data_IF_850969359499
#
_entry.id   IF_850969359499
#
_cell.length_a   1.000
_cell.length_b   1.000
_cell.length_c   1.000
_cell.angle_alpha   90.00
_cell.angle_beta   90.00
_cell.angle_gamma   90.00
#
_symmetry.space_group_name_H-M   'P 1'
#
loop_
_entity.id
_entity.type
_entity.pdbx_description
1 polymer ?
#
# COMPACT_ATOMS: atom_id res chain seq x y z
N UNK A 1 -62.20 -3.71 -23.29
CA UNK A 1 -61.25 -4.13 -24.32
C UNK A 1 -59.61 -4.10 -23.74
N UNK A 2 -59.10 -5.41 -23.11
CA UNK A 2 -57.57 -5.42 -23.21
C UNK A 2 -56.64 -4.41 -22.06
N UNK A 3 -56.79 -4.28 -20.41
CA UNK A 3 -55.59 -5.56 -20.16
C UNK A 3 -54.26 -4.77 -20.65
N UNK A 4 -53.08 -4.69 -18.89
CA UNK A 4 -51.86 -4.78 -19.65
C UNK A 4 -50.98 -4.14 -18.45
N UNK A 5 -50.38 -4.72 -17.87
CA UNK A 5 -49.45 -4.53 -17.19
C UNK A 5 -47.87 -4.58 -17.72
N UNK A 6 -46.70 -4.16 -17.34
CA UNK A 6 -45.55 -4.37 -16.93
C UNK A 6 -44.92 -2.92 -16.37
N UNK A 7 -44.24 -2.65 -15.26
CA UNK A 7 -42.62 -3.65 -14.87
C UNK A 7 -41.59 -3.32 -15.76
N UNK A 8 -40.69 -2.15 -15.36
CA UNK A 8 -39.47 -1.80 -15.32
C UNK A 8 -38.90 -0.61 -14.53
N UNK A 9 -37.85 -1.38 -13.61
CA UNK A 9 -37.26 -0.89 -12.68
C UNK A 9 -35.75 -0.63 -13.40
N UNK A 10 -35.31 0.55 -13.29
CA UNK A 10 -33.36 0.50 -13.69
C UNK A 10 -33.41 1.94 -12.59
N UNK A 11 -32.43 1.93 -11.56
CA UNK A 11 -31.88 2.80 -10.79
C UNK A 11 -30.69 2.81 -11.32
N UNK A 12 -30.90 3.96 -11.96
CA UNK A 12 -29.19 5.15 -12.47
C UNK A 12 -28.02 4.47 -11.78
N UNK A 13 -27.29 3.78 -12.34
CA UNK A 13 -26.09 3.21 -12.55
C UNK A 13 -24.93 4.64 -12.48
N UNK A 14 -25.24 5.48 -11.61
CA UNK A 14 -24.69 6.54 -11.02
C UNK A 14 -23.14 6.61 -11.27
N UNK A 15 -22.37 6.56 -12.17
CA UNK A 15 -20.73 6.47 -11.86
C UNK A 15 -20.47 7.77 -10.83
N UNK A 16 -20.03 6.41 -9.67
CA UNK A 16 -19.19 7.08 -8.57
C UNK A 16 -17.51 7.16 -9.00
N UNK A 17 -17.32 8.20 -9.33
CA UNK A 17 -15.80 8.51 -9.83
C UNK A 17 -15.13 8.40 -8.84
N UNK A 18 -14.03 7.84 -8.73
CA UNK A 18 -12.63 8.30 -7.73
C UNK A 18 -12.51 8.95 -6.89
N UNK A 19 -12.14 9.06 -5.39
CA UNK A 19 -11.46 9.33 -4.38
C UNK A 19 -11.00 8.91 -3.65
N UNK A 20 -9.44 8.54 -4.53
CA UNK A 20 -8.17 8.60 -3.43
C UNK A 20 -8.51 10.09 -3.21
N UNK A 21 -8.40 10.53 -1.84
CA UNK A 21 -8.13 11.40 -1.48
C UNK A 21 -6.57 11.29 -0.92
N UNK A 22 -5.39 11.71 -2.54
CA UNK A 22 -3.82 11.57 -1.02
C UNK A 22 -3.79 13.27 -1.67
N UNK A 23 -3.49 13.63 -0.14
CA UNK A 23 -2.73 14.60 0.06
C UNK A 23 -2.19 14.58 1.65
N UNK A 24 -1.04 13.69 1.64
CA UNK A 24 -0.42 14.06 2.83
C UNK A 24 1.09 12.94 2.74
N UNK A 25 2.28 13.23 2.82
CA UNK A 25 3.24 11.97 2.34
C UNK A 25 2.89 10.76 3.66
N UNK A 26 3.34 9.76 3.56
CA UNK A 26 3.33 8.79 4.23
C UNK A 26 2.20 8.12 4.61
N UNK A 27 1.67 7.27 3.65
CA UNK A 27 0.56 6.20 4.12
C UNK A 27 0.10 5.24 3.03
N UNK A 28 1.24 3.92 3.80
CA UNK A 28 0.40 2.85 3.31
C UNK A 28 -0.61 1.88 2.48
N UNK A 29 -0.22 0.70 2.89
CA UNK A 29 -1.07 -0.28 1.26
C UNK A 29 -2.63 -0.30 1.23
N UNK A 30 -3.15 0.45 0.48
CA UNK A 30 -4.78 0.88 0.22
C UNK A 30 -5.08 -0.51 -0.15
N UNK A 31 -6.48 -0.95 -0.15
CA UNK A 31 -7.07 -1.91 -0.82
C UNK A 31 -8.54 -1.29 -1.17
N UNK A 32 -9.49 -1.35 -2.05
CA UNK A 32 -10.73 -1.04 -2.66
C UNK A 32 -11.43 -2.19 -3.05
N UNK A 33 -12.58 -2.35 -2.89
CA UNK A 33 -13.37 -2.91 -3.43
C UNK A 33 -14.42 -2.30 -4.45
N UNK A 34 -14.75 -0.91 -4.21
CA UNK A 34 -16.07 0.05 -4.84
C UNK A 34 -16.96 0.10 -3.63
N UNK A 35 -16.63 0.02 -2.54
CA UNK A 35 -17.40 0.26 -1.03
C UNK A 35 -16.73 0.00 0.26
N UNK A 36 -15.12 -0.98 0.47
CA UNK A 36 -14.91 -1.41 1.51
C UNK A 36 -13.39 -0.83 0.94
N UNK A 37 -12.81 -0.38 2.27
CA UNK A 37 -11.21 -0.02 2.03
C UNK A 37 -10.63 -0.62 3.31
N UNK A 38 -9.13 -0.74 2.85
CA UNK A 38 -8.52 -1.07 4.18
C UNK A 38 -7.07 -0.25 3.82
N UNK A 39 -6.80 0.48 5.11
CA UNK A 39 -5.39 1.39 4.95
C UNK A 39 -4.63 0.71 6.34
N UNK A 40 -3.43 0.43 5.85
CA UNK A 40 -2.25 -0.66 6.93
C UNK A 40 -1.56 0.66 7.69
N UNK A 41 -0.60 1.09 8.22
CA UNK A 41 0.25 1.45 8.65
C UNK A 41 1.08 1.52 9.94
N UNK A 42 1.94 1.07 9.91
CA UNK A 42 2.63 0.34 10.64
C UNK A 42 3.68 1.67 11.93
N UNK A 43 3.89 2.61 11.20
CA UNK A 43 4.08 3.44 12.17
C UNK A 43 3.23 4.57 13.32
N UNK A 44 3.15 4.70 14.53
CA UNK A 44 2.07 4.99 15.43
C UNK A 44 2.01 6.21 15.06
N UNK A 45 2.95 7.42 15.15
CA UNK A 45 2.19 8.58 14.45
C UNK A 45 1.05 8.72 13.45
N UNK A 46 1.93 8.19 12.69
CA UNK A 46 1.74 8.14 10.97
C UNK A 46 -0.06 7.77 11.12
N UNK A 47 -0.07 6.40 12.15
CA UNK A 47 -1.36 5.35 12.16
C UNK A 47 -2.64 6.62 12.52
N UNK A 48 -1.70 7.28 13.79
CA UNK A 48 -2.84 7.90 14.52
C UNK A 48 -3.69 9.15 13.42
N UNK A 49 -2.51 9.54 12.71
CA UNK A 49 -2.96 10.69 11.16
C UNK A 49 -4.04 9.65 10.83
N UNK A 50 -3.59 8.31 9.95
CA UNK A 50 -4.64 8.06 9.38
C UNK A 50 -5.61 7.63 9.55
N UNK A 51 -5.68 7.56 11.21
CA UNK A 51 -6.86 6.84 11.48
C UNK A 51 -8.09 8.29 11.67
N UNK A 52 -7.25 9.35 11.75
CA UNK A 52 -8.21 10.71 11.84
C UNK A 52 -8.88 11.06 10.95
N UNK A 53 -7.90 10.69 9.74
CA UNK A 53 -8.17 10.92 8.05
C UNK A 53 -9.35 10.40 7.89
N UNK A 54 -9.36 8.96 8.13
CA UNK A 54 -10.33 8.00 8.04
C UNK A 54 -11.74 7.98 8.52
N UNK A 55 -11.64 9.41 10.05
CA UNK A 55 -12.56 9.05 11.06
C UNK A 55 -14.27 9.12 10.40
N UNK A 56 -14.13 9.92 8.99
CA UNK A 56 -15.65 10.30 8.62
C UNK A 56 -15.74 8.92 7.20
N UNK A 57 -14.96 8.36 6.84
CA UNK A 57 -15.55 7.33 5.99
C UNK A 57 -15.67 6.14 6.64
N UNK A 58 -16.84 5.77 6.87
CA UNK A 58 -17.42 4.06 7.66
C UNK A 58 -17.14 3.11 7.02
N UNK A 59 -16.69 3.11 5.34
CA UNK A 59 -16.29 2.22 4.18
C UNK A 59 -14.59 1.78 4.49
N UNK A 60 -13.98 2.84 5.53
CA UNK A 60 -12.99 2.41 5.75
C UNK A 60 -12.36 2.08 6.68
N UNK A 61 -11.42 1.05 7.04
CA UNK A 61 -10.53 0.50 8.14
C UNK A 61 -9.31 0.88 8.23
N UNK A 62 -8.66 1.69 9.32
CA UNK A 62 -7.04 1.35 9.29
C UNK A 62 -6.99 -0.10 10.17
N UNK A 63 -5.85 -0.51 9.96
CA UNK A 63 -4.84 -1.20 10.58
C UNK A 63 -3.43 -0.80 11.19
N UNK A 64 -2.97 -1.46 12.35
CA UNK A 64 -1.51 -0.89 12.92
C UNK A 64 -1.22 -2.21 12.63
N UNK A 65 -0.53 -2.26 11.65
CA UNK A 65 0.52 -3.35 11.23
C UNK A 65 1.76 -3.33 10.35
N UNK A 66 2.33 -3.76 10.17
CA UNK A 66 3.39 -3.92 8.66
C UNK A 66 2.67 -4.78 7.95
N UNK A 67 3.30 -5.15 6.90
CA UNK A 67 2.85 -5.84 5.48
C UNK A 67 4.16 -6.74 5.70
N UNK A 68 4.59 -7.75 4.94
CA UNK A 68 5.45 -8.58 5.13
C UNK A 68 5.23 -10.05 4.21
N UNK A 69 6.06 -10.60 3.88
CA UNK A 69 6.47 -12.12 3.62
C UNK A 69 5.35 -12.74 4.57
N UNK A 70 5.60 -12.41 5.85
CA UNK A 70 4.79 -13.59 6.76
C UNK A 70 4.42 -12.75 8.23
N UNK A 71 3.49 -13.53 8.84
CA UNK A 71 2.66 -13.08 10.24
C UNK A 71 3.62 -13.18 10.73
N UNK A 72 3.67 -11.98 11.84
CA UNK A 72 4.55 -12.25 13.29
C UNK A 72 4.57 -10.86 13.84
N UNK A 73 5.72 -10.64 14.34
CA UNK A 73 6.26 -9.46 15.17
C UNK A 73 7.44 -8.88 14.08
N UNK A 74 7.70 -7.41 13.50
CA UNK A 74 9.11 -7.17 13.32
C UNK A 74 9.35 -6.01 13.86
N UNK A 75 11.07 -5.81 14.32
CA UNK A 75 10.92 -4.75 14.60
C UNK A 75 11.40 -3.81 13.95
N UNK A 76 11.18 -2.37 14.11
CA UNK A 76 12.06 -1.58 12.99
C UNK A 76 12.27 -0.25 13.75
N UNK A 77 13.54 0.22 12.97
CA UNK A 77 14.07 1.50 13.73
C UNK A 77 13.19 2.49 13.33
N UNK A 78 12.95 4.00 14.23
CA UNK A 78 12.85 4.58 14.48
C UNK A 78 13.59 5.93 14.18
N UNK A 79 13.74 6.50 13.03
CA UNK A 79 14.32 7.86 12.76
C UNK A 79 13.76 8.58 13.48
N UNK A 80 14.48 9.65 14.15
CA UNK A 80 14.23 10.80 14.70
C UNK A 80 13.68 12.14 14.15
N UNK A 81 14.02 11.78 12.61
CA UNK A 81 13.94 12.90 12.16
C UNK A 81 12.85 12.51 10.75
N UNK A 82 11.27 13.44 10.86
CA UNK A 82 10.26 12.92 10.22
C UNK A 82 9.70 12.69 8.91
N UNK A 83 10.79 12.15 8.24
CA UNK A 83 10.83 11.98 6.10
C UNK A 83 11.24 10.80 5.98
N UNK A 84 11.53 9.96 6.65
CA UNK A 84 12.41 9.00 5.98
C UNK A 84 12.33 7.21 7.09
N UNK A 85 11.07 6.83 6.74
CA UNK A 85 11.29 5.48 8.08
C UNK A 85 11.64 4.09 7.30
N UNK A 86 12.75 3.64 7.38
CA UNK A 86 13.63 2.97 6.72
C UNK A 86 13.19 1.91 7.49
N UNK A 87 12.64 0.18 6.87
CA UNK A 87 12.62 -1.05 7.68
C UNK A 87 14.65 -1.31 7.98
N UNK A 88 15.15 -0.58 7.03
CA UNK A 88 16.25 -1.49 7.16
C UNK A 88 17.69 -0.23 7.78
N UNK A 89 19.03 -1.06 8.51
CA UNK A 89 19.75 0.24 9.34
C UNK A 89 20.37 0.81 7.97
N UNK A 90 20.33 2.03 8.14
CA UNK A 90 20.16 2.73 7.57
C UNK A 90 22.42 3.44 8.30
N UNK A 91 22.75 2.67 7.64
CA UNK A 91 24.14 2.20 8.58
C UNK A 91 25.22 3.42 8.09
N UNK A 92 25.03 4.58 7.91
CA UNK A 92 25.88 5.86 8.27
C UNK A 92 25.92 7.48 7.92
N UNK A 93 24.58 7.47 8.70
CA UNK A 93 24.44 9.11 8.44
C UNK A 93 23.55 9.56 9.75
N UNK A 94 23.74 8.83 11.03
CA UNK A 94 22.40 8.71 12.07
C UNK A 94 23.42 8.37 13.17
N UNK A 95 23.36 9.48 13.98
CA UNK A 95 24.23 9.02 15.46
C UNK A 95 23.07 7.95 15.92
N UNK A 96 24.06 6.56 15.98
CA UNK A 96 23.48 5.36 16.33
C UNK A 96 22.85 4.98 17.91
N UNK A 97 22.82 6.21 18.56
CA UNK A 97 22.75 6.12 19.86
C UNK A 97 21.13 6.47 19.95
N UNK A 98 20.76 7.17 19.37
CA UNK A 98 19.09 7.26 19.92
C UNK A 98 17.99 6.82 18.58
N UNK A 99 17.85 5.61 17.95
CA UNK A 99 17.09 5.20 17.06
C UNK A 99 16.23 4.43 17.81
N UNK A 100 15.33 4.86 18.55
CA UNK A 100 14.56 3.64 19.23
C UNK A 100 13.81 2.92 18.41
N UNK A 101 13.76 1.01 18.82
CA UNK A 101 13.44 -0.12 18.64
C UNK A 101 12.05 0.06 19.14
N UNK A 102 10.91 -0.24 17.75
CA UNK A 102 9.66 -0.77 18.24
C UNK A 102 9.16 -1.84 17.69
N UNK A 103 8.19 -2.53 18.38
CA UNK A 103 7.76 -3.89 18.25
C UNK A 103 6.79 -3.54 16.93
N UNK A 104 6.24 -3.88 16.30
CA UNK A 104 4.85 -4.01 15.40
C UNK A 104 4.40 -5.27 15.00
N UNK A 105 2.85 -5.61 15.04
CA UNK A 105 2.46 -6.74 14.34
C UNK A 105 2.88 -6.99 13.30
N UNK A 106 3.46 -7.91 12.56
CA UNK A 106 3.05 -7.64 10.99
C UNK A 106 2.23 -9.16 10.30
N UNK A 107 1.34 -9.18 8.97
CA UNK A 107 0.56 -9.80 8.41
C UNK A 107 1.26 -9.59 6.87
N UNK A 108 0.57 -10.68 6.47
CA UNK A 108 0.87 -10.58 4.73
C UNK A 108 -0.27 -10.36 3.88
N UNK A 109 -0.17 -9.83 3.00
CA UNK A 109 -1.10 -9.14 1.97
C UNK A 109 -2.26 -10.52 1.66
N UNK A 110 -2.10 -11.33 1.75
CA UNK A 110 -3.45 -12.85 1.88
C UNK A 110 -3.74 -12.82 2.96
N UNK A 111 -3.47 -12.75 4.20
CA UNK A 111 -3.79 -12.53 5.40
C UNK A 111 -5.06 -11.11 5.39
N UNK A 112 -4.72 -10.31 5.14
CA UNK A 112 -5.75 -8.96 4.79
C UNK A 112 -6.30 -9.28 4.11
N UNK A 113 -6.15 -9.94 2.80
CA UNK A 113 -7.73 -10.39 1.96
C UNK A 113 -8.00 -11.37 2.58
N UNK A 114 -7.86 -12.26 2.88
CA UNK A 114 -8.59 -13.57 3.68
C UNK A 114 -9.67 -12.93 4.75
N UNK A 115 -8.39 -11.85 5.71
CA UNK A 115 -9.69 -11.78 7.00
C UNK A 115 -10.15 -10.63 6.76
N UNK A 116 -10.15 -9.55 5.97
CA UNK A 116 -11.14 -8.39 5.63
C UNK A 116 -11.75 -8.38 4.34
N UNK A 117 -11.29 -9.07 3.47
CA UNK A 117 -12.37 -9.25 2.26
C UNK A 117 -12.63 -11.02 1.96
N UNK A 118 -12.79 -12.15 2.43
CA UNK A 118 -12.77 -13.04 2.78
C UNK A 118 -12.91 -13.37 1.28
N UNK A 119 -11.95 -13.41 0.96
CA UNK A 119 -11.50 -13.87 -0.58
C UNK A 119 -11.91 -12.89 -2.01
N UNK A 120 -12.92 -12.12 -1.97
CA UNK A 120 -13.97 -11.22 -2.60
C UNK A 120 -12.24 -10.42 -3.59
N UNK A 121 -12.80 -10.22 -4.72
CA UNK A 121 -12.12 -9.39 -5.37
C UNK A 121 -11.62 -8.22 -5.27
N UNK A 122 -10.70 -7.52 -5.10
CA UNK A 122 -9.90 -5.97 -4.62
C UNK A 122 -9.71 -5.05 -6.11
N UNK A 123 -10.56 -4.10 -6.21
CA UNK A 123 -10.21 -3.75 -7.85
C UNK A 123 -8.82 -2.72 -7.65
N UNK A 124 -8.55 -2.54 -6.77
CA UNK A 124 -7.56 -1.47 -6.57
C UNK A 124 -6.35 -2.06 -5.27
N UNK A 125 -5.38 -1.90 -5.41
CA UNK A 125 -4.16 -2.33 -4.58
C UNK A 125 -3.60 -0.67 -4.75
N UNK A 126 -2.69 0.22 -3.66
CA UNK A 126 -1.73 1.10 -3.56
C UNK A 126 -0.70 0.47 -2.76
N UNK A 127 0.06 -0.12 -3.39
CA UNK A 127 1.48 -0.52 -2.40
C UNK A 127 2.62 0.55 -2.14
N UNK A 128 2.54 1.10 -0.87
CA UNK A 128 3.52 2.33 -0.42
C UNK A 128 4.40 1.45 0.75
N UNK A 129 5.37 0.88 1.03
CA UNK A 129 5.45 0.51 2.16
C UNK A 129 7.07 0.58 2.30
N UNK A 130 7.85 1.86 1.63
CA UNK A 130 9.24 2.02 2.30
C UNK A 130 10.26 1.52 2.16
N UNK A 131 10.38 0.35 1.32
CA UNK A 131 11.28 -0.53 1.27
C UNK A 131 10.90 -2.06 1.90
N UNK A 132 9.89 -2.34 2.15
CA UNK A 132 9.36 -3.35 2.26
C UNK A 132 8.52 -4.39 0.66
N UNK A 133 8.91 -3.46 -0.40
CA UNK A 133 7.55 -3.93 -1.34
C UNK A 133 7.85 -5.19 -1.94
N UNK A 134 8.87 -5.93 -1.90
CA UNK A 134 9.17 -6.94 -2.48
C UNK A 134 9.30 -8.38 -1.10
N UNK A 135 8.72 -8.03 -0.21
CA UNK A 135 8.20 -8.71 1.17
C UNK A 135 6.85 -8.73 1.15
N UNK A 136 6.28 -7.50 0.90
CA UNK A 136 4.60 -7.45 0.60
C UNK A 136 4.21 -8.66 -0.64
N UNK A 137 4.49 -8.39 -1.92
CA UNK A 137 4.57 -8.80 -3.05
C UNK A 137 4.68 -10.72 -2.58
N UNK A 138 5.57 -10.63 -1.97
CA UNK A 138 5.70 -12.43 -1.65
C UNK A 138 4.36 -13.01 -0.57
N UNK A 139 4.34 -12.17 -0.13
CA UNK A 139 2.79 -12.30 1.26
C UNK A 139 1.71 -12.24 0.75
N UNK A 140 1.78 -11.60 -0.63
CA UNK A 140 0.51 -11.91 -1.95
C UNK A 140 0.34 -12.63 -2.77
N UNK A 141 1.64 -13.28 -2.57
CA UNK A 141 0.94 -14.66 -3.41
C UNK A 141 -0.15 -15.39 -4.38
N UNK A 142 -0.76 -15.45 -2.95
CA UNK A 142 -2.15 -15.93 -3.34
C UNK A 142 -3.14 -14.81 -3.64
N UNK A 143 -3.66 -14.26 -3.36
CA UNK A 143 -4.13 -13.00 -3.96
C UNK A 143 -3.72 -12.46 -5.07
N UNK A 144 -2.58 -12.19 -5.76
CA UNK A 144 -1.89 -11.92 -6.82
C UNK A 144 -2.11 -13.09 -8.12
N UNK A 145 -1.36 -14.28 -7.71
CA UNK A 145 -1.57 -15.24 -8.68
C UNK A 145 -3.02 -15.49 -8.77
N UNK A 146 -3.95 -15.95 -8.17
CA UNK A 146 -5.38 -16.13 -8.41
C UNK A 146 -6.36 -14.77 -9.31
N UNK A 147 -5.75 -13.81 -9.59
CA UNK A 147 -6.11 -12.77 -10.38
C UNK A 147 -7.21 -11.66 -8.89
N UNK A 148 -7.39 -11.51 -7.87
CA UNK A 148 -7.89 -11.23 -6.94
C UNK A 148 -7.94 -10.06 -6.45
N UNK A 149 -6.56 -9.11 -7.17
CA UNK A 149 -6.37 -7.84 -7.21
C UNK A 149 -5.92 -7.33 -8.66
N UNK A 150 -7.38 -6.70 -9.09
CA UNK A 150 -7.29 -6.15 -10.25
C UNK A 150 -6.44 -5.23 -10.82
N UNK A 151 -6.28 -4.00 -10.25
CA UNK A 151 -5.13 -3.10 -10.47
C UNK A 151 -4.12 -3.06 -9.49
N UNK A 152 -3.40 -2.81 -9.37
CA UNK A 152 -2.15 -2.06 -8.34
C UNK A 152 -1.33 -0.93 -9.07
N UNK A 153 -0.95 0.01 -7.93
CA UNK A 153 0.11 0.72 -8.19
C UNK A 153 0.96 0.87 -7.08
N UNK A 154 2.29 0.66 -7.70
CA UNK A 154 3.47 0.34 -6.57
C UNK A 154 4.29 1.35 -6.85
N UNK A 155 4.17 2.03 -5.42
CA UNK A 155 5.64 3.15 -5.48
C UNK A 155 7.04 2.53 -4.48
N UNK A 156 7.82 3.26 -5.15
CA UNK A 156 9.34 2.49 -4.59
C UNK A 156 10.48 2.70 -4.66
N UNK A 157 11.38 2.75 -4.39
CA UNK A 157 12.83 3.97 -4.25
C UNK A 157 13.73 2.45 -4.48
N UNK A 158 14.08 2.02 -5.76
CA UNK A 158 15.20 1.52 -6.09
C UNK A 158 16.61 1.59 -5.30
N UNK A 159 16.88 2.52 -4.88
CA UNK A 159 18.66 3.18 -4.38
C UNK A 159 18.18 2.70 -2.84
N UNK A 160 16.57 2.82 -1.97
CA UNK A 160 16.31 2.02 -0.54
C UNK A 160 16.36 0.91 -0.99
N UNK A 161 15.72 0.28 -1.32
CA UNK A 161 15.34 -1.42 -1.73
C UNK A 161 17.11 -1.94 -1.98
N UNK A 162 18.17 -1.29 -2.64
CA UNK A 162 19.46 -1.78 -3.00
C UNK A 162 19.91 -1.83 -2.00
N UNK A 163 19.90 -0.25 -0.92
CA UNK A 163 20.67 -0.04 0.47
C UNK A 163 20.14 -1.32 1.52
N UNK A 164 19.14 -1.63 1.11
CA UNK A 164 18.83 -2.88 1.88
C UNK A 164 18.63 -4.41 1.42
N UNK A 165 19.93 -4.36 0.64
CA UNK A 165 20.28 -5.59 -0.09
C UNK A 165 19.25 -6.59 -1.16
N UNK A 166 17.82 -5.72 -0.57
CA UNK A 166 16.91 -6.64 -1.75
C UNK A 166 17.44 -6.34 -3.48
N UNK A 167 17.06 -7.04 -3.99
CA UNK A 167 17.13 -7.24 -6.13
C UNK A 167 15.88 -6.27 -6.37
N UNK A 168 15.75 -5.73 -6.89
CA UNK A 168 15.05 -4.98 -7.58
C UNK A 168 14.62 -5.46 -8.60
N UNK A 169 15.17 -6.42 -9.16
CA UNK A 169 14.86 -7.45 -10.45
C UNK A 169 13.65 -8.30 -9.89
N UNK A 170 13.84 -8.75 -9.19
CA UNK A 170 12.94 -9.68 -8.20
C UNK A 170 11.45 -9.20 -8.63
N UNK A 171 11.26 -7.64 -7.86
CA UNK A 171 10.06 -7.02 -7.88
C UNK A 171 9.95 -6.79 -9.36
N UNK A 172 10.37 -6.39 -9.74
CA UNK A 172 10.03 -6.66 -11.78
C UNK A 172 9.23 -7.99 -11.83
N UNK A 173 9.95 -9.17 -11.91
CA UNK A 173 9.73 -10.36 -11.94
C UNK A 173 8.44 -10.79 -11.35
N UNK A 174 8.25 -10.76 -10.08
CA UNK A 174 6.87 -10.61 -9.89
C UNK A 174 5.99 -10.13 -10.07
N UNK A 175 5.99 -9.24 -10.24
CA UNK A 175 4.81 -8.05 -10.99
C UNK A 175 4.49 -8.38 -12.44
N UNK A 176 5.45 -9.00 -13.37
CA UNK A 176 5.18 -9.43 -14.58
C UNK A 176 4.55 -10.80 -14.57
N UNK A 177 4.63 -11.40 -13.44
CA UNK A 177 3.84 -13.21 -13.53
C UNK A 177 2.50 -12.31 -13.33
N UNK A 178 2.31 -11.42 -12.30
CA UNK A 178 0.59 -11.15 -12.78
C UNK A 178 0.27 -10.19 -12.91
N UNK A 179 0.79 -8.97 -13.74
CA UNK A 179 0.37 -7.83 -14.18
C UNK A 179 0.58 -7.75 -15.34
N UNK A 180 0.22 -7.01 -16.45
CA UNK A 180 0.74 -6.56 -17.47
C UNK A 180 0.89 -5.08 -16.80
N UNK A 181 2.18 -3.51 -16.84
CA UNK A 181 1.82 -2.59 -16.04
C UNK A 181 3.19 -1.73 -17.08
N UNK A 182 2.95 -0.61 -16.99
CA UNK A 182 4.03 0.49 -17.33
C UNK A 182 4.83 1.05 -16.00
N UNK A 183 6.12 1.61 -16.35
CA UNK A 183 6.74 2.58 -15.14
C UNK A 183 6.94 3.54 -15.73
N UNK A 184 7.03 4.23 -14.40
CA UNK A 184 6.34 5.92 -14.15
C UNK A 184 7.98 6.00 -13.51
N UNK A 185 8.65 6.58 -14.23
CA UNK A 185 9.94 7.31 -13.73
C UNK A 185 9.46 8.96 -13.17
N UNK A 186 10.18 9.34 -11.98
CA UNK A 186 10.71 10.57 -11.78
C UNK A 186 11.63 11.05 -13.05
N UNK A 187 11.69 11.83 -13.97
CA UNK A 187 13.34 12.41 -14.72
C UNK A 187 13.32 13.51 -13.99
N UNK A 188 14.56 13.73 -13.54
CA UNK A 188 15.13 15.07 -12.53
C UNK A 188 14.97 16.30 -13.74
N UNK A 189 14.52 17.24 -14.20
CA UNK A 189 14.54 18.17 -15.11
C UNK A 189 13.46 19.77 -14.94
N UNK A 190 12.29 19.42 -13.64
CA UNK A 190 11.91 20.52 -13.83
C UNK A 190 12.31 21.15 -11.95
N UNK A 191 13.45 22.20 -12.27
CA UNK A 191 14.14 22.24 -10.96
C UNK A 191 15.30 22.57 -10.91
N UNK A 192 16.02 23.80 -11.24
CA UNK A 192 17.50 24.11 -10.66
C UNK A 192 18.38 23.38 -12.38
N UNK A 193 18.07 24.48 -13.42
CA UNK A 193 19.74 24.70 -13.65
C UNK A 193 20.35 25.57 -12.60
N UNK A 194 21.52 24.48 -12.15
CA UNK A 194 22.92 25.09 -12.16
C UNK A 194 23.01 24.29 -10.58
N UNK A 195 24.09 23.17 -11.75
CA UNK A 195 24.91 22.60 -10.80
C UNK A 195 26.69 23.11 -11.62
N UNK A 196 27.49 23.31 -11.34
CA UNK A 196 28.82 23.55 -11.73
C UNK A 196 29.87 22.63 -12.39
#
# INVERSE_FOLDING_TARGET
MYSGTHSGSTPDSGNRTGTGVGSTGEIGTGLDTGGRQIAVEMEPENYQCLTHNLSNYSAAKPLHCAVSDKCGTITFHRSLHSSCHSLHDTNNLIDRSAAEKEQVRCVTVDHIWQEHFGGEPIKLMKMDVEGAELQALQGGEEAFSSGAIEHIIVEYCPRAMQNAGQDTHQLYQLLSEWFQFGVMENVPGFGNQDAP
#
